data_IF_130619163937
#
_entry.id   IF_130619163937
#
_cell.length_a   1.000
_cell.length_b   1.000
_cell.length_c   1.000
_cell.angle_alpha   90.00
_cell.angle_beta   90.00
_cell.angle_gamma   90.00
#
_symmetry.space_group_name_H-M   'P 1'
#
loop_
_entity.id
_entity.type
_entity.pdbx_description
1 polymer ?
#
# COMPACT_ATOMS: atom_id res chain seq x y z
N UNK A 1 9.00 -5.91 -20.12
CA UNK A 1 9.81 -7.15 -19.46
C UNK A 1 9.66 -7.26 -18.50
N UNK A 2 9.79 -8.32 -17.80
CA UNK A 2 9.90 -8.70 -16.19
C UNK A 2 10.94 -9.81 -16.54
N UNK A 3 12.47 -9.19 -15.74
CA UNK A 3 13.37 -10.02 -14.80
C UNK A 3 13.17 -10.15 -13.82
N UNK A 4 13.85 -11.59 -13.09
CA UNK A 4 14.04 -11.67 -12.04
C UNK A 4 15.32 -12.36 -11.57
N UNK A 5 16.03 -11.90 -10.89
CA UNK A 5 17.67 -12.01 -10.37
C UNK A 5 17.58 -12.06 -8.98
N UNK A 6 19.21 -12.50 -8.63
CA UNK A 6 19.29 -12.94 -6.52
C UNK A 6 19.11 -11.27 -6.14
N UNK A 7 19.25 -9.92 -7.36
CA UNK A 7 19.09 -8.89 -6.55
C UNK A 7 17.94 -8.36 -6.12
N UNK A 8 16.80 -9.14 -6.63
CA UNK A 8 15.17 -8.39 -6.66
C UNK A 8 14.52 -8.50 -8.38
N UNK A 9 13.44 -7.80 -8.22
CA UNK A 9 13.06 -8.05 -9.29
C UNK A 9 12.51 -6.96 -10.64
N UNK A 10 13.05 -7.05 -11.54
CA UNK A 10 12.87 -5.56 -12.55
C UNK A 10 11.48 -5.85 -13.06
N UNK A 11 10.94 -4.72 -13.30
CA UNK A 11 9.65 -4.80 -13.90
C UNK A 11 9.84 -2.80 -15.05
N UNK A 12 9.57 -3.77 -16.28
CA UNK A 12 9.63 -2.34 -17.44
C UNK A 12 9.10 -1.74 -17.37
N UNK A 13 9.17 -0.58 -17.41
CA UNK A 13 7.75 0.76 -17.27
C UNK A 13 7.05 0.87 -18.17
N UNK A 14 6.82 0.49 -19.32
CA UNK A 14 5.54 -0.33 -20.03
C UNK A 14 4.64 -1.36 -19.28
N UNK A 15 4.91 -2.12 -18.54
CA UNK A 15 4.04 -2.97 -17.79
C UNK A 15 2.91 -2.59 -17.21
N UNK A 16 1.99 -3.49 -17.84
CA UNK A 16 0.68 -2.63 -16.97
C UNK A 16 0.82 -2.95 -15.44
N UNK A 17 0.15 -2.09 -14.80
CA UNK A 17 -0.35 -2.67 -13.04
C UNK A 17 -0.88 -3.70 -12.85
N UNK A 18 -1.63 -4.32 -13.68
CA UNK A 18 -2.53 -5.86 -13.37
C UNK A 18 -1.20 -7.19 -13.98
N UNK A 19 -0.29 -6.42 -14.66
CA UNK A 19 0.45 -7.62 -15.10
C UNK A 19 1.59 -7.80 -14.04
N UNK A 20 2.10 -6.24 -13.49
CA UNK A 20 2.77 -6.41 -11.81
C UNK A 20 1.91 -7.10 -11.14
N UNK A 21 0.68 -6.99 -10.65
CA UNK A 21 0.12 -7.50 -9.61
C UNK A 21 0.31 -9.15 -9.49
N UNK A 22 -0.07 -9.37 -10.80
CA UNK A 22 0.17 -11.35 -10.91
C UNK A 22 1.79 -11.40 -10.71
N UNK A 23 2.66 -11.12 -11.68
CA UNK A 23 3.76 -11.23 -10.98
C UNK A 23 4.24 -11.16 -9.57
N UNK A 24 3.55 -9.89 -8.85
CA UNK A 24 4.21 -9.74 -7.34
C UNK A 24 3.42 -11.04 -6.33
N UNK A 25 2.53 -11.48 -6.93
CA UNK A 25 1.44 -12.53 -6.21
C UNK A 25 1.99 -13.86 -6.61
N UNK A 26 2.32 -14.08 -7.99
CA UNK A 26 2.66 -15.69 -8.00
C UNK A 26 4.64 -15.84 -8.18
N UNK A 27 4.82 -15.36 -6.70
CA UNK A 27 6.07 -15.78 -6.81
C UNK A 27 6.41 -17.30 -5.93
N UNK A 28 7.81 -18.23 -6.95
CA UNK A 28 7.51 -19.69 -6.28
C UNK A 28 8.59 -18.87 -5.11
N UNK A 29 7.83 -19.78 -3.56
CA UNK A 29 8.46 -19.78 -2.66
C UNK A 29 10.18 -19.98 -2.23
N UNK A 30 10.76 -20.73 -3.34
CA UNK A 30 11.80 -21.14 -3.64
C UNK A 30 12.41 -20.13 -4.02
N UNK A 31 12.03 -19.24 -4.56
CA UNK A 31 13.37 -18.11 -5.56
C UNK A 31 13.99 -17.21 -4.43
N UNK A 32 13.40 -16.55 -3.30
CA UNK A 32 13.65 -15.38 -2.50
C UNK A 32 13.20 -15.57 -1.00
N UNK A 33 13.52 -15.05 0.13
CA UNK A 33 13.15 -15.26 1.52
C UNK A 33 11.84 -15.24 1.74
N UNK A 34 11.01 -15.65 3.00
CA UNK A 34 9.70 -15.96 3.19
C UNK A 34 9.41 -13.99 3.63
N UNK A 35 10.41 -13.56 4.10
CA UNK A 35 10.05 -11.87 4.19
C UNK A 35 9.89 -10.87 3.25
N UNK A 36 11.01 -11.28 2.12
CA UNK A 36 10.22 -10.79 0.59
C UNK A 36 9.19 -11.25 -0.43
N UNK A 37 9.11 -12.39 -0.13
CA UNK A 37 7.66 -12.86 -0.73
C UNK A 37 6.31 -12.25 0.16
N UNK A 38 6.69 -12.48 1.56
CA UNK A 38 5.44 -11.18 1.93
C UNK A 38 5.28 -9.72 1.56
N UNK A 39 6.42 -9.22 1.31
CA UNK A 39 6.62 -7.82 0.94
C UNK A 39 6.05 -7.40 -0.18
N UNK A 40 6.16 -8.46 -0.99
CA UNK A 40 5.85 -8.25 -2.52
C UNK A 40 4.78 -8.63 -2.82
N UNK A 41 4.05 -9.95 -1.72
CA UNK A 41 2.10 -9.91 -1.80
C UNK A 41 1.51 -8.91 -1.26
N UNK A 42 2.29 -8.46 -0.35
CA UNK A 42 1.46 -7.16 0.59
C UNK A 42 1.59 -5.58 -0.62
N UNK A 43 2.28 -5.78 -1.43
CA UNK A 43 2.57 -4.47 -2.35
C UNK A 43 1.11 -5.10 -3.70
N UNK A 44 1.36 -6.39 -4.26
CA UNK A 44 0.45 -7.12 -5.11
C UNK A 44 -0.98 -6.37 -4.37
N UNK A 45 -1.36 -6.67 -3.31
CA UNK A 45 -2.59 -6.36 -2.36
C UNK A 45 -3.56 -4.92 -2.37
N UNK A 46 -1.79 -4.05 -2.24
CA UNK A 46 -1.75 -2.88 -2.08
C UNK A 46 -2.96 -2.23 -3.65
N UNK A 47 -1.65 -2.58 -4.53
CA UNK A 47 -2.04 -2.32 -5.98
C UNK A 47 -3.03 -2.68 -6.71
N UNK A 48 -3.97 -3.89 -6.37
CA UNK A 48 -4.87 -4.47 -6.38
C UNK A 48 -6.58 -3.22 -5.83
N UNK A 49 -6.09 -2.59 -5.12
CA UNK A 49 -7.13 -1.23 -4.39
C UNK A 49 -6.72 -0.26 -6.09
N UNK A 50 -5.95 -0.12 -6.04
CA UNK A 50 -6.09 1.27 -7.32
C UNK A 50 -6.28 0.94 -8.72
N UNK A 51 -7.73 2.04 -8.32
CA UNK A 51 -8.45 2.37 -9.69
C UNK A 51 -9.40 1.26 -9.68
N UNK A 52 -9.85 0.85 -11.26
CA UNK A 52 -10.46 -0.66 -11.52
C UNK A 52 -9.51 -1.29 -12.20
N UNK A 53 -10.17 -2.53 -12.89
CA UNK A 53 -9.25 -3.41 -13.72
C UNK A 53 -9.22 -3.05 -15.03
N UNK A 54 -10.01 -2.41 -15.81
CA UNK A 54 -10.06 -1.86 -16.43
C UNK A 54 -8.63 -0.67 -16.99
N UNK A 55 -8.38 -0.12 -15.77
CA UNK A 55 -7.63 0.89 -15.80
C UNK A 55 -6.38 0.31 -15.46
N UNK A 56 -6.18 -0.58 -14.79
CA UNK A 56 -4.96 -1.13 -14.18
C UNK A 56 -4.69 -2.79 -15.68
N UNK A 57 -5.36 -2.98 -16.02
CA UNK A 57 -4.81 -2.96 -17.52
C UNK A 57 -4.68 -1.98 -18.89
N UNK A 58 -4.67 -0.83 -19.01
CA UNK A 58 -4.00 0.01 -19.89
C UNK A 58 -2.79 0.63 -18.98
N UNK A 59 -2.87 1.37 -17.50
CA UNK A 59 -2.07 2.06 -16.84
C UNK A 59 -0.91 1.30 -16.52
N UNK A 60 0.28 1.60 -17.12
CA UNK A 60 1.62 1.33 -16.87
C UNK A 60 2.43 1.50 -16.08
N UNK A 61 3.03 1.11 -14.92
CA UNK A 61 3.83 1.42 -13.42
C UNK A 61 4.46 2.73 -14.10
N UNK A 62 5.31 2.56 -14.92
CA UNK A 62 6.20 3.64 -15.00
C UNK A 62 5.85 4.58 -15.47
N UNK A 63 4.67 4.91 -16.03
CA UNK A 63 3.74 6.14 -16.43
C UNK A 63 2.82 6.35 -14.92
N UNK A 64 2.86 5.82 -14.28
CA UNK A 64 1.99 5.94 -12.86
C UNK A 64 3.48 7.01 -12.29
N UNK A 65 4.92 6.19 -12.11
CA UNK A 65 5.84 7.22 -11.56
C UNK A 65 5.75 8.49 -11.81
N UNK A 66 6.17 8.61 -13.35
CA UNK A 66 6.46 9.97 -14.15
C UNK A 66 5.10 11.03 -13.62
N UNK A 67 4.02 10.40 -13.55
CA UNK A 67 2.85 11.27 -13.24
C UNK A 67 2.72 11.89 -11.60
N UNK A 68 3.72 10.54 -10.96
CA UNK A 68 3.73 11.14 -9.38
C UNK A 68 4.30 12.32 -9.41
N UNK A 69 6.32 12.23 -9.70
CA UNK A 69 6.71 13.34 -10.17
C UNK A 69 6.62 14.64 -10.70
N UNK A 70 5.97 14.51 -11.80
CA UNK A 70 6.02 15.55 -12.81
C UNK A 70 4.64 16.05 -12.38
N UNK A 71 3.50 16.17 -11.89
CA UNK A 71 1.92 16.17 -11.60
C UNK A 71 1.39 16.05 -10.28
N UNK A 72 2.72 15.68 -9.20
CA UNK A 72 2.25 15.12 -7.75
C UNK A 72 1.45 14.87 -7.56
N UNK A 73 0.79 13.59 -8.25
CA UNK A 73 -0.48 12.59 -8.26
C UNK A 73 -0.29 12.06 -6.97
N UNK A 74 -1.30 11.84 -6.43
CA UNK A 74 -1.48 11.16 -4.89
C UNK A 74 -1.23 9.80 -5.57
N UNK A 75 -0.19 9.01 -5.66
CA UNK A 75 0.02 7.96 -6.57
C UNK A 75 0.21 6.58 -4.84
N UNK A 76 -0.52 5.99 -4.78
CA UNK A 76 -0.25 4.53 -3.96
C UNK A 76 0.60 4.05 -4.32
N UNK A 77 1.05 3.48 -5.72
CA UNK A 77 2.26 2.84 -6.03
C UNK A 77 3.34 3.62 -5.90
N UNK A 78 3.44 5.09 -6.30
CA UNK A 78 4.57 5.70 -5.22
C UNK A 78 5.14 5.36 -4.30
N UNK A 79 3.99 5.38 -3.23
CA UNK A 79 4.12 5.31 -1.75
C UNK A 79 4.95 3.89 -1.27
N UNK A 80 4.11 2.92 -1.63
CA UNK A 80 4.54 1.53 -1.77
C UNK A 80 6.18 1.06 -1.90
N UNK A 81 6.39 1.62 -3.21
CA UNK A 81 7.74 1.23 -3.98
C UNK A 81 8.92 1.97 -3.23
N UNK A 82 8.43 3.31 -2.70
CA UNK A 82 9.08 4.09 -2.04
C UNK A 82 9.90 3.49 -1.04
N UNK A 83 9.28 2.93 0.03
CA UNK A 83 8.96 2.16 1.16
C UNK A 83 10.04 0.91 1.15
N UNK A 84 9.77 0.06 -0.09
CA UNK A 84 11.13 -0.70 -0.61
C UNK A 84 12.26 -0.29 -1.04
N UNK A 85 12.41 0.66 -1.16
CA UNK A 85 13.63 1.53 -1.72
C UNK A 85 14.07 1.07 -3.15
N UNK A 86 12.96 1.06 -4.23
CA UNK A 86 12.97 1.00 -5.44
C UNK A 86 13.68 1.69 -6.34
N UNK A 87 14.45 1.12 -7.24
CA UNK A 87 15.75 1.67 -7.83
C UNK A 87 14.35 2.10 -9.14
N UNK A 88 15.00 3.37 -9.89
CA UNK A 88 14.35 3.70 -11.52
C UNK A 88 15.86 4.12 -12.15
N UNK A 89 15.40 2.88 -13.11
CA UNK A 89 16.47 2.82 -14.68
C UNK A 89 15.53 4.09 -15.76
N UNK A 90 16.62 4.64 -15.75
CA UNK A 90 16.13 5.92 -16.51
C UNK A 90 17.41 6.14 -17.64
N UNK A 91 16.61 6.51 -18.92
CA UNK A 91 17.36 6.96 -20.20
C UNK A 91 17.52 8.84 -20.42
N UNK A 92 18.37 9.15 -20.86
CA UNK A 92 18.52 10.68 -21.03
C UNK A 92 19.74 10.74 -22.13
N UNK A 93 18.86 10.29 -22.83
CA UNK A 93 19.95 10.60 -24.66
C UNK A 93 20.45 9.21 -24.54
N UNK A 94 21.77 9.04 -24.96
CA UNK A 94 22.39 7.41 -24.73
C UNK A 94 22.85 7.18 -23.22
N UNK A 95 22.88 8.29 -22.59
CA UNK A 95 23.32 7.36 -21.45
C UNK A 95 22.17 6.83 -19.99
N UNK A 96 22.31 5.88 -19.74
CA UNK A 96 21.62 5.25 -18.64
C UNK A 96 21.70 5.07 -17.06
N UNK A 97 21.30 5.34 -17.02
CA UNK A 97 20.98 5.84 -14.69
C UNK A 97 20.38 4.96 -14.42
N UNK A 98 20.72 4.38 -13.15
CA UNK A 98 19.83 3.81 -11.89
C UNK A 98 19.87 5.12 -10.95
N UNK A 99 18.76 5.37 -10.15
CA UNK A 99 18.51 6.21 -9.10
C UNK A 99 17.55 5.76 -7.92
N UNK A 100 17.61 5.71 -7.11
CA UNK A 100 16.66 5.35 -5.98
C UNK A 100 15.21 6.20 -6.24
N UNK A 101 14.41 5.77 -6.00
CA UNK A 101 13.14 6.24 -6.38
C UNK A 101 12.44 7.80 -5.75
N UNK A 102 13.30 7.82 -4.50
CA UNK A 102 13.02 9.17 -3.62
C UNK A 102 14.09 9.80 -3.92
N UNK A 103 15.40 9.92 -5.12
CA UNK A 103 16.20 10.63 -5.65
C UNK A 103 15.52 11.22 -7.07
N UNK A 104 14.57 10.48 -7.90
CA UNK A 104 13.97 10.23 -8.36
C UNK A 104 12.81 11.16 -8.55
N UNK A 105 12.01 11.07 -7.32
CA UNK A 105 10.88 11.67 -7.13
C UNK A 105 11.02 13.32 -6.65
N UNK A 106 12.16 13.58 -6.27
CA UNK A 106 13.50 15.05 -6.07
C UNK A 106 13.64 15.51 -7.00
N UNK A 107 13.92 14.65 -8.01
CA UNK A 107 14.68 15.37 -9.31
C UNK A 107 13.37 16.41 -10.08
N UNK A 108 13.94 17.21 -10.84
CA UNK A 108 12.90 17.91 -11.12
C UNK A 108 11.88 17.29 -12.66
N UNK A 109 10.63 17.82 -12.93
CA UNK A 109 10.37 16.87 -13.89
C UNK A 109 10.81 16.52 -15.30
N UNK A 110 10.93 14.99 -15.88
CA UNK A 110 11.72 14.55 -16.73
C UNK A 110 11.28 15.55 -18.19
N UNK A 111 12.77 16.25 -19.12
CA UNK A 111 12.46 16.45 -19.86
C UNK A 111 12.30 15.21 -21.08
N UNK A 112 12.07 16.32 -22.32
CA UNK A 112 11.49 15.58 -23.82
C UNK A 112 12.65 14.31 -23.93
N UNK A 113 13.85 14.53 -23.58
CA UNK A 113 15.27 13.36 -23.92
C UNK A 113 15.51 12.16 -22.98
N UNK A 114 14.26 11.86 -22.00
CA UNK A 114 14.68 11.27 -20.48
C UNK A 114 13.09 9.80 -20.40
N UNK A 115 13.52 8.98 -20.64
CA UNK A 115 12.90 7.79 -20.60
C UNK A 115 12.85 6.98 -19.46
N UNK A 116 11.56 6.38 -18.69
CA UNK A 116 12.07 5.51 -17.52
C UNK A 116 11.87 3.84 -18.60
N UNK A 117 12.89 3.14 -18.26
CA UNK A 117 12.90 2.13 -18.79
C UNK A 117 12.34 0.76 -18.21
N UNK A 118 12.43 0.72 -16.39
CA UNK A 118 12.79 -0.06 -15.45
C UNK A 118 12.77 0.33 -14.26
N UNK A 119 11.53 -0.63 -13.36
CA UNK A 119 11.37 -0.04 -11.86
C UNK A 119 11.99 -1.42 -11.53
N UNK A 120 12.98 -1.71 -10.27
CA UNK A 120 13.26 -2.57 -9.53
C UNK A 120 13.08 -2.35 -7.89
N UNK A 121 12.37 -3.57 -7.78
CA UNK A 121 12.00 -3.99 -6.47
C UNK A 121 13.76 -4.45 -5.81
N UNK A 122 14.16 -3.83 -4.82
CA UNK A 122 15.70 -5.20 -4.62
C UNK A 122 15.47 -5.88 -3.30
N UNK A 123 15.88 -6.87 -3.39
CA UNK A 123 16.15 -8.36 -2.55
C UNK A 123 16.17 -7.87 -1.29
N UNK A 124 15.63 -8.55 0.48
CA UNK A 124 16.30 -7.99 1.35
C UNK A 124 17.62 -8.49 1.74
N UNK A 125 18.52 -9.25 0.96
CA UNK A 125 19.84 -9.60 1.30
C UNK A 125 20.95 -8.59 0.30
N UNK A 126 20.25 -7.69 -0.13
CA UNK A 126 20.77 -6.59 -0.39
C UNK A 126 20.65 -5.71 0.36
N UNK A 127 19.97 -5.57 1.22
CA UNK A 127 19.47 -4.87 2.72
C UNK A 127 19.84 -4.90 3.83
N UNK A 128 20.40 -6.23 3.98
CA UNK A 128 21.06 -6.63 5.29
C UNK A 128 22.29 -6.01 4.98
N UNK A 129 22.77 -5.40 6.02
CA UNK A 129 24.39 -4.79 6.17
C UNK A 129 24.76 -6.17 6.78
N UNK A 130 26.08 -6.91 6.25
CA UNK A 130 26.91 -7.90 7.23
C UNK A 130 26.84 -8.40 8.06
N UNK A 131 26.42 -7.30 9.00
CA UNK A 131 26.99 -7.53 10.08
C UNK A 131 25.93 -8.50 11.49
N UNK A 132 24.45 -8.68 11.00
CA UNK A 132 23.68 -9.30 11.93
C UNK A 132 23.66 -10.76 12.22
N UNK A 133 24.23 -11.45 13.64
CA UNK A 133 24.27 -12.71 13.75
C UNK A 133 23.43 -12.79 14.43
N UNK A 134 21.91 -12.14 14.38
CA UNK A 134 20.86 -12.28 15.06
C UNK A 134 20.08 -12.45 14.44
N UNK A 135 18.83 -13.24 14.70
CA UNK A 135 17.76 -13.38 13.77
C UNK A 135 16.83 -12.29 13.62
N UNK A 136 17.16 -11.30 12.73
CA UNK A 136 16.35 -9.74 12.72
C UNK A 136 15.43 -10.60 11.34
N UNK A 137 13.82 -9.93 11.40
CA UNK A 137 12.93 -9.51 10.32
C UNK A 137 12.42 -8.57 10.02
N UNK A 138 11.98 -8.78 8.40
CA UNK A 138 11.05 -7.94 8.03
C UNK A 138 9.94 -7.77 8.18
N UNK A 139 9.30 -6.36 8.47
CA UNK A 139 7.78 -6.63 8.53
C UNK A 139 7.44 -4.98 8.02
N UNK A 140 6.50 -5.60 6.87
CA UNK A 140 5.92 -4.44 6.40
C UNK A 140 4.53 -4.15 5.93
N UNK A 141 3.50 -3.48 6.45
CA UNK A 141 2.55 -3.03 6.00
C UNK A 141 2.01 -1.99 5.37
N UNK A 142 0.76 -1.80 4.69
CA UNK A 142 0.62 -0.90 3.57
C UNK A 142 -1.08 0.11 4.30
N UNK A 143 -1.01 0.79 4.25
CA UNK A 143 -2.54 2.02 4.82
C UNK A 143 -2.94 2.74 3.74
N UNK A 144 -3.94 2.63 3.92
CA UNK A 144 -5.01 3.59 2.69
C UNK A 144 -6.00 4.32 3.35
N UNK A 145 -6.18 5.41 3.92
CA UNK A 145 -7.36 6.89 4.09
C UNK A 145 -8.56 7.05 2.61
N UNK A 146 -9.39 6.48 1.91
CA UNK A 146 -10.10 6.84 1.04
C UNK A 146 -11.42 6.58 1.24
N UNK A 147 -12.15 7.79 0.36
CA UNK A 147 -13.84 7.59 0.26
C UNK A 147 -14.22 5.82 0.24
N UNK A 148 -13.62 5.48 -0.66
CA UNK A 148 -13.64 4.18 -0.92
C UNK A 148 -12.44 2.77 -0.78
N UNK A 149 -12.36 2.66 0.63
CA UNK A 149 -10.99 1.81 1.00
C UNK A 149 -10.69 0.63 -0.07
N UNK A 150 -11.59 0.07 -0.26
CA UNK A 150 -12.09 -0.81 -1.50
C UNK A 150 -11.05 -0.96 -2.74
N UNK A 151 -11.22 0.15 -3.05
CA UNK A 151 -10.86 0.55 -4.22
C UNK A 151 -11.97 1.60 -5.21
N UNK A 152 -11.21 2.10 -6.61
CA UNK A 152 -11.99 3.44 -7.84
C UNK A 152 -11.94 4.25 -6.77
N UNK A 153 -11.51 4.94 -5.77
CA UNK A 153 -10.85 6.44 -5.03
C UNK A 153 -9.63 6.94 -5.17
N UNK A 154 -9.24 7.89 -4.91
CA UNK A 154 -8.10 8.62 -4.71
C UNK A 154 -8.44 8.42 -2.94
N UNK A 155 -7.17 8.12 -2.70
CA UNK A 155 -6.20 8.03 -1.40
C UNK A 155 -6.50 9.68 -0.77
N UNK A 156 -7.26 10.04 1.03
CA UNK A 156 -6.64 11.03 1.19
C UNK A 156 -5.29 11.22 1.75
N UNK A 157 -4.85 10.29 2.40
CA UNK A 157 -3.97 9.33 2.90
C UNK A 157 -3.17 8.27 2.61
N UNK A 158 -2.17 7.81 2.16
CA UNK A 158 -1.76 6.57 2.15
C UNK A 158 -0.33 6.20 2.65
N UNK A 159 0.19 5.81 3.51
CA UNK A 159 1.33 4.80 4.17
C UNK A 159 1.60 3.80 3.59
N UNK A 160 3.15 3.59 3.48
CA UNK A 160 3.51 1.84 3.76
C UNK A 160 5.51 2.10 4.85
N UNK A 161 5.36 0.95 5.41
CA UNK A 161 6.06 1.29 6.39
C UNK A 161 6.85 -0.50 6.17
N UNK A 162 8.02 -0.10 6.34
CA UNK A 162 8.91 -1.32 6.06
C UNK A 162 10.42 -1.12 7.75
N UNK A 163 10.35 -1.77 8.38
CA UNK A 163 10.78 -2.07 9.62
C UNK A 163 11.28 -3.58 9.86
N UNK A 164 12.64 -3.23 9.89
CA UNK A 164 13.58 -4.66 10.23
C UNK A 164 13.26 -4.61 11.88
N UNK A 165 13.22 -5.80 12.48
CA UNK A 165 13.11 -5.96 13.71
C UNK A 165 14.35 -7.11 14.65
N UNK A 166 14.68 -7.08 15.54
CA UNK A 166 15.46 -8.12 16.35
C UNK A 166 15.36 -8.54 17.40
N UNK A 167 15.37 -9.58 18.09
CA UNK A 167 14.75 -9.67 19.65
C UNK A 167 16.14 -9.08 20.41
N UNK A 168 15.45 -8.49 21.34
CA UNK A 168 16.61 -7.54 22.45
C UNK A 168 17.18 -8.69 23.08
N UNK A 169 18.64 -8.22 23.14
CA UNK A 169 19.40 -9.61 24.09
C UNK A 169 19.22 -9.98 25.12
N UNK A 170 18.97 -8.33 26.10
CA UNK A 170 18.94 -8.06 27.40
C UNK A 170 17.25 -8.23 28.14
N UNK A 171 16.81 -8.29 27.25
CA UNK A 171 15.03 -8.09 27.75
C UNK A 171 14.49 -9.04 27.18
N UNK A 172 13.13 -9.46 27.32
CA UNK A 172 12.28 -9.89 26.37
C UNK A 172 11.14 -8.68 25.30
N UNK A 173 12.31 -7.73 24.78
CA UNK A 173 11.66 -7.03 24.09
C UNK A 173 12.02 -7.29 22.34
N UNK A 174 11.33 -6.00 22.02
CA UNK A 174 11.66 -6.23 20.21
C UNK A 174 12.60 -4.88 19.70
N UNK A 175 13.90 -4.44 19.42
CA UNK A 175 14.54 -3.71 18.86
C UNK A 175 14.43 -3.37 17.58
N UNK A 176 14.07 -2.38 17.33
CA UNK A 176 14.28 -1.90 15.87
C UNK A 176 14.63 -1.32 15.04
N UNK A 177 15.50 -2.26 14.41
CA UNK A 177 17.17 -2.72 13.27
C UNK A 177 16.82 -0.93 12.86
N UNK A 178 15.41 -1.16 11.69
CA UNK A 178 15.98 -0.05 10.61
C UNK A 178 14.29 0.47 10.49
N UNK A 179 14.00 1.48 10.07
CA UNK A 179 12.81 1.24 9.71
C UNK A 179 12.70 2.71 8.64
N UNK A 180 11.68 2.12 7.87
CA UNK A 180 11.44 3.17 6.31
C UNK A 180 9.75 3.43 6.70
N UNK A 181 9.31 4.72 6.80
CA UNK A 181 8.08 5.14 7.13
C UNK A 181 7.53 6.40 5.86
N UNK A 182 7.24 5.44 5.00
CA UNK A 182 6.27 6.35 3.81
C UNK A 182 5.03 7.20 4.07
N UNK A 183 5.06 8.35 3.62
CA UNK A 183 3.82 8.44 3.48
C UNK A 183 3.61 9.19 2.33
N UNK A 184 2.38 9.46 1.41
CA UNK A 184 1.77 9.81 -0.01
C UNK A 184 -0.03 10.28 0.30
N UNK A 185 0.01 10.21 -1.11
CA UNK A 185 -1.41 10.77 -0.93
C UNK A 185 -1.33 12.77 -0.50
N UNK A 186 -0.48 13.15 -0.41
CA UNK A 186 -0.84 14.99 -0.18
C UNK A 186 -0.75 15.36 -2.14
N UNK A 187 -1.51 16.13 -1.98
CA UNK A 187 -2.02 16.56 -3.08
C UNK A 187 -0.69 17.88 -3.99
N UNK A 188 -0.27 18.26 -2.98
CA UNK A 188 0.45 18.98 -3.74
C UNK A 188 2.32 18.88 -2.95
N UNK A 189 2.53 17.39 -3.03
CA UNK A 189 3.82 16.65 -2.81
C UNK A 189 3.49 15.42 -2.88
N UNK A 190 4.86 14.75 -3.72
CA UNK A 190 4.96 13.81 -4.10
C UNK A 190 5.12 12.78 -2.91
N UNK A 191 5.12 11.13 -2.27
CA UNK A 191 5.09 10.60 -1.43
C UNK A 191 6.89 10.80 -0.70
N UNK A 192 6.72 10.95 0.46
CA UNK A 192 7.98 11.56 1.24
C UNK A 192 8.22 10.21 2.29
N UNK A 193 9.30 10.12 2.84
CA UNK A 193 9.80 9.23 4.12
C UNK A 193 9.77 10.47 5.41
N UNK A 194 9.23 9.67 6.43
CA UNK A 194 9.36 10.62 7.96
C UNK A 194 10.56 10.56 8.43
N UNK A 195 12.26 11.01 7.60
CA UNK A 195 13.18 10.32 7.94
C UNK A 195 13.51 10.66 9.51
N UNK A 196 13.06 12.10 9.96
CA UNK A 196 13.18 12.49 11.65
C UNK A 196 13.07 11.00 12.13
N UNK A 197 11.57 10.35 12.14
CA UNK A 197 11.01 9.63 12.69
C UNK A 197 11.63 8.32 12.46
N UNK A 198 11.98 7.95 11.55
CA UNK A 198 13.18 6.67 11.04
C UNK A 198 14.02 7.08 12.05
N UNK A 199 15.54 7.76 12.49
CA UNK A 199 16.68 8.08 12.67
C UNK A 199 16.00 7.75 14.31
N UNK A 200 15.23 8.77 14.78
CA UNK A 200 14.52 8.70 16.04
C UNK A 200 14.39 7.01 16.50
N UNK A 201 13.39 6.16 15.59
CA UNK A 201 13.72 4.86 16.38
C UNK A 201 13.93 4.03 15.94
N UNK A 202 15.51 3.92 15.21
CA UNK A 202 16.23 3.35 14.64
C UNK A 202 17.43 2.59 16.05
N UNK A 203 17.72 1.65 16.22
CA UNK A 203 18.65 1.27 17.37
C UNK A 203 17.48 1.07 18.74
N UNK A 204 16.56 1.80 18.59
CA UNK A 204 15.32 1.70 20.04
C UNK A 204 14.70 0.47 20.18
N UNK A 205 13.91 0.31 21.83
CA UNK A 205 13.53 -0.53 22.04
C UNK A 205 12.16 -0.20 21.63
N UNK A 206 11.23 -1.13 20.88
CA UNK A 206 10.12 -1.16 21.10
C UNK A 206 9.41 -0.88 21.98
N UNK A 207 8.87 0.65 22.55
CA UNK A 207 8.10 0.65 24.10
C UNK A 207 6.68 1.57 23.87
N UNK A 208 6.37 1.79 24.44
CA UNK A 208 4.32 2.85 24.33
C UNK A 208 5.56 4.09 24.84
N UNK A 209 6.72 4.25 25.50
CA UNK A 209 7.38 5.95 25.29
C UNK A 209 7.73 5.87 24.27
N UNK A 210 8.79 5.05 23.32
CA UNK A 210 9.46 5.59 22.27
C UNK A 210 8.61 5.98 21.60
N UNK A 211 7.00 5.15 21.57
CA UNK A 211 5.94 5.34 20.32
C UNK A 211 5.42 6.88 20.70
N UNK A 212 5.08 7.28 21.99
CA UNK A 212 4.85 8.22 22.00
C UNK A 212 5.48 9.21 21.28
N UNK A 213 6.95 9.64 22.07
CA UNK A 213 7.70 10.45 21.49
C UNK A 213 8.06 10.63 20.02
N UNK A 214 7.97 9.15 19.24
CA UNK A 214 7.92 9.44 17.58
C UNK A 214 6.23 9.60 17.12
N UNK A 215 5.13 9.77 17.73
CA UNK A 215 4.13 10.27 17.42
C UNK A 215 4.29 11.75 17.21
N UNK A 216 4.48 12.16 18.75
CA UNK A 216 4.68 13.64 18.77
C UNK A 216 5.78 14.16 17.51
N UNK A 217 6.84 13.50 17.70
CA UNK A 217 7.92 13.99 16.25
C UNK A 217 7.20 14.06 15.02
N UNK A 218 6.57 12.83 14.58
CA UNK A 218 5.73 13.25 13.79
C UNK A 218 4.74 14.39 13.62
N UNK A 219 3.73 14.17 14.42
CA UNK A 219 2.77 15.16 14.63
C UNK A 219 4.00 17.11 14.43
N UNK A 220 4.85 17.06 14.94
CA UNK A 220 5.73 18.48 14.75
C UNK A 220 5.98 18.49 13.01
N UNK A 221 6.81 17.21 12.78
CA UNK A 221 7.20 17.24 11.32
C UNK A 221 5.70 17.41 10.33
N UNK A 222 4.68 17.01 10.49
CA UNK A 222 3.87 16.56 9.83
C UNK A 222 3.32 18.30 9.60
N UNK A 223 3.14 19.00 10.76
CA UNK A 223 2.55 20.61 10.63
C UNK A 223 3.37 21.72 10.77
N UNK A 224 4.93 21.36 10.21
CA UNK A 224 6.00 22.22 9.66
C UNK A 224 5.84 21.68 7.74
N UNK A 225 5.42 20.91 7.29
CA UNK A 225 5.35 20.16 5.99
C UNK A 225 4.15 20.63 5.15
N UNK A 226 3.20 21.41 5.59
CA UNK A 226 1.51 21.50 4.87
C UNK A 226 1.30 22.89 4.93
N UNK A 227 1.20 23.65 4.04
CA UNK A 227 0.72 25.16 3.43
C UNK A 227 -0.40 25.52 4.43
N UNK A 228 0.04 26.69 5.18
CA UNK A 228 -1.99 27.68 5.64
C UNK A 228 -3.05 27.25 5.34
N UNK A 229 -2.88 27.08 4.56
CA UNK A 229 -4.48 27.46 3.79
C UNK A 229 -5.89 26.37 4.36
N UNK A 230 -5.42 25.06 4.33
CA UNK A 230 -5.96 24.02 4.65
C UNK A 230 -6.26 23.56 6.37
N UNK A 231 -6.19 24.18 7.59
CA UNK A 231 -6.11 23.93 8.71
C UNK A 231 -7.01 22.85 9.31
N UNK A 232 -8.12 22.73 9.04
CA UNK A 232 -9.21 21.72 9.31
C UNK A 232 -8.72 20.13 8.56
N UNK A 233 -8.32 20.27 7.04
CA UNK A 233 -7.62 18.96 6.47
C UNK A 233 -6.54 18.44 6.60
N UNK A 234 -5.57 19.40 6.81
CA UNK A 234 -4.74 18.96 7.50
C UNK A 234 -4.63 18.06 9.32
N UNK A 235 -5.67 18.61 10.44
CA UNK A 235 -6.05 18.18 11.15
C UNK A 235 -6.47 16.83 11.30
N UNK A 236 -6.88 16.47 10.19
CA UNK A 236 -7.49 15.15 9.97
C UNK A 236 -6.46 14.04 9.32
N UNK A 237 -5.35 15.01 7.91
CA UNK A 237 -4.51 13.53 7.78
C UNK A 237 -3.18 13.52 8.80
N UNK A 238 -2.97 14.65 9.86
CA UNK A 238 -1.92 14.51 10.98
C UNK A 238 -2.18 13.14 12.03
N UNK A 239 -4.20 13.40 12.07
CA UNK A 239 -4.82 12.31 12.76
C UNK A 239 -4.34 10.57 12.22
N UNK A 240 -4.42 10.62 10.61
CA UNK A 240 -4.46 9.74 10.37
C UNK A 240 -2.91 9.47 10.14
N UNK A 241 -1.59 9.93 9.78
CA UNK A 241 -0.57 9.47 9.50
C UNK A 241 -0.01 8.93 11.21
N UNK A 242 -0.60 9.84 12.12
CA UNK A 242 -0.34 9.27 13.68
C UNK A 242 -1.30 7.84 13.66
N UNK A 243 -2.21 7.67 13.85
CA UNK A 243 -3.35 6.83 13.42
C UNK A 243 -2.76 5.18 12.50
N UNK A 244 -2.34 5.24 11.51
CA UNK A 244 -1.30 4.39 10.50
C UNK A 244 0.23 4.00 11.60
N UNK A 245 0.46 4.81 12.06
CA UNK A 245 2.13 4.86 13.14
C UNK A 245 1.60 4.21 14.26
N UNK A 246 0.64 4.36 14.88
CA UNK A 246 -0.08 3.85 15.96
C UNK A 246 -0.40 2.06 15.77
N UNK A 247 -1.27 2.40 14.94
CA UNK A 247 -1.56 0.95 14.44
C UNK A 247 -0.82 0.07 13.63
N UNK A 248 0.33 0.42 13.58
CA UNK A 248 1.74 -0.63 13.46
C UNK A 248 2.36 -1.05 14.35
N UNK A 249 2.87 0.12 15.21
CA UNK A 249 3.96 0.19 15.99
C UNK A 249 2.94 -1.23 17.55
N UNK A 250 2.18 -0.70 17.87
CA UNK A 250 0.96 -1.34 18.82
C UNK A 250 1.15 -2.69 18.32
N UNK A 251 0.38 -3.43 17.20
CA UNK A 251 0.42 -4.23 16.67
C UNK A 251 1.88 -5.36 17.39
N UNK A 252 2.80 -4.80 17.24
CA UNK A 252 4.42 -5.40 17.11
C UNK A 252 4.49 -5.21 19.04
N UNK A 253 4.24 -4.46 19.89
CA UNK A 253 4.08 -4.18 21.02
C UNK A 253 3.10 -5.25 21.47
N UNK A 254 2.04 -5.43 21.33
CA UNK A 254 0.93 -6.39 21.90
C UNK A 254 1.32 -8.35 21.44
N UNK A 255 2.59 -8.55 20.44
CA UNK A 255 2.70 -9.66 19.79
C UNK A 255 3.96 -10.21 19.79
N UNK A 256 4.83 -9.66 20.66
CA UNK A 256 6.40 -10.37 20.87
C UNK A 256 6.59 -11.59 20.34
N UNK A 257 5.79 -12.53 20.49
CA UNK A 257 5.84 -13.98 20.32
C UNK A 257 4.99 -14.38 18.61
N UNK A 258 4.20 -13.57 18.20
CA UNK A 258 4.22 -13.82 16.99
C UNK A 258 5.34 -13.30 15.56
N UNK A 259 6.31 -12.40 16.40
CA UNK A 259 7.68 -11.94 15.49
C UNK A 259 8.12 -13.06 15.81
N UNK A 260 8.14 -13.53 16.70
CA UNK A 260 9.56 -14.79 16.25
C UNK A 260 8.80 -16.56 15.56
N UNK A 261 8.02 -16.45 15.80
CA UNK A 261 6.97 -17.86 15.04
C UNK A 261 7.28 -17.99 13.39
N UNK A 262 7.10 -16.17 12.71
CA UNK A 262 6.95 -16.17 11.12
C UNK A 262 5.33 -16.14 11.16
N UNK A 263 4.54 -16.00 11.91
CA UNK A 263 3.43 -15.98 11.73
C UNK A 263 2.78 -14.49 11.61
N UNK A 264 3.07 -13.38 11.01
CA UNK A 264 2.78 -12.47 10.35
C UNK A 264 1.50 -12.38 9.31
N UNK A 265 1.73 -13.15 8.83
CA UNK A 265 1.00 -13.53 7.85
C UNK A 265 -0.69 -13.71 7.89
N UNK A 266 -0.71 -13.23 9.00
CA UNK A 266 -2.01 -12.85 9.45
C UNK A 266 -2.54 -11.78 10.24
N UNK A 267 -3.12 -10.71 8.82
CA UNK A 267 -3.95 -9.48 9.30
C UNK A 267 -4.06 -9.25 10.59
N UNK A 268 -3.48 -7.92 11.35
CA UNK A 268 -3.20 -7.28 12.39
C UNK A 268 -4.96 -6.93 12.93
N UNK A 269 -4.89 -7.98 13.82
CA UNK A 269 -6.03 -7.60 14.91
C UNK A 269 -5.57 -6.50 15.48
N UNK A 270 -6.51 -5.67 15.96
CA UNK A 270 -6.69 -4.18 16.71
C UNK A 270 -6.92 -5.43 18.16
N UNK A 271 -6.70 -4.74 19.23
CA UNK A 271 -6.90 -5.02 20.52
C UNK A 271 -8.63 -4.55 20.66
N UNK A 272 -9.42 -5.18 20.65
CA UNK A 272 -10.94 -4.67 20.58
C UNK A 272 -10.73 -4.31 21.75
N UNK A 273 -11.23 -2.91 22.22
CA UNK A 273 -11.59 -2.41 23.46
C UNK A 273 -12.91 -3.11 23.50
N UNK A 274 -13.24 -3.72 25.12
CA UNK A 274 -14.39 -4.57 25.24
C UNK A 274 -15.52 -4.35 24.78
N UNK A 275 -16.49 -4.44 23.92
CA UNK A 275 -17.75 -4.25 23.34
C UNK A 275 -18.18 -5.27 23.29
N UNK A 276 -19.26 -5.72 24.10
CA UNK A 276 -19.78 -6.68 24.58
C UNK A 276 -20.90 -7.65 23.21
N UNK A 277 -20.33 -8.87 23.42
CA UNK A 277 -21.59 -10.11 23.02
C UNK A 277 -21.40 -9.72 21.17
N UNK A 278 -21.09 -10.69 20.61
CA UNK A 278 -21.47 -11.70 19.43
C UNK A 278 -20.33 -11.90 18.71
N UNK A 279 -20.71 -12.71 17.96
CA UNK A 279 -19.35 -13.28 16.68
C UNK A 279 -19.06 -12.69 15.84
N UNK A 280 -18.63 -11.25 15.51
CA UNK A 280 -18.03 -10.65 14.80
C UNK A 280 -16.40 -10.42 14.39
N UNK A 281 -15.73 -11.43 12.91
CA UNK A 281 -14.28 -11.15 12.75
C UNK A 281 -14.53 -10.30 12.50
N UNK A 282 -13.02 -10.05 12.81
CA UNK A 282 -12.82 -8.21 12.37
C UNK A 282 -11.80 -8.30 11.16
N UNK A 283 -12.09 -8.16 10.00
CA UNK A 283 -10.85 -7.56 8.95
C UNK A 283 -10.27 -8.28 7.60
N UNK A 284 -10.96 -9.59 7.66
CA UNK A 284 -10.60 -9.66 6.02
C UNK A 284 -12.49 -8.79 5.37
N UNK A 285 -11.84 -7.91 4.73
CA UNK A 285 -13.17 -7.83 3.80
C UNK A 285 -13.34 -8.79 2.53
N UNK A 286 -14.03 -10.08 2.95
CA UNK A 286 -14.40 -10.81 2.15
C UNK A 286 -14.93 -9.85 0.87
N UNK A 287 -14.55 -10.23 -0.42
CA UNK A 287 -15.49 -9.39 -1.58
C UNK A 287 -16.70 -9.32 -0.86
N UNK A 288 -17.40 -8.55 -1.00
CA UNK A 288 -18.54 -8.29 -0.40
C UNK A 288 -19.60 -8.99 -0.90
N UNK A 289 -20.38 -10.21 -1.01
CA UNK A 289 -20.74 -11.40 -1.60
C UNK A 289 -22.47 -10.65 -1.35
N UNK A 290 -22.91 -9.62 -2.22
CA UNK A 290 -23.89 -8.75 -1.74
C UNK A 290 -25.06 -10.13 -2.14
N UNK A 291 -25.66 -10.32 -0.86
CA UNK A 291 -26.83 -10.67 -0.34
C UNK A 291 -27.86 -9.84 0.08
N UNK A 292 -29.11 -10.92 -1.40
CA UNK A 292 -30.19 -9.81 -1.15
C UNK A 292 -31.31 -10.68 -0.73
N UNK A 293 -32.42 -10.32 0.56
CA UNK A 293 -33.50 -11.27 0.41
C UNK A 293 -34.57 -10.54 -0.12
N UNK A 294 -35.73 -11.05 -1.46
CA UNK A 294 -36.45 -10.41 -1.53
C UNK A 294 -37.77 -10.90 -1.23
N UNK A 295 -38.66 -10.23 -0.79
CA UNK A 295 -40.32 -11.44 0.13
C UNK A 295 -41.49 -10.60 -1.21
N UNK A 296 -42.13 -11.27 -2.25
CA UNK A 296 -43.03 -11.03 -2.90
C UNK A 296 -44.07 -11.77 -2.63
N UNK A 297 -45.44 -11.22 -2.25
CA UNK A 297 -46.84 -11.89 -2.48
C UNK A 297 -46.93 -11.71 -3.97
N UNK A 298 -47.01 -13.17 -4.24
CA UNK A 298 -47.77 -13.12 -5.74
C UNK A 298 -49.31 -13.26 -6.14
N UNK A 299 -49.65 -12.19 -6.75
CA UNK A 299 -51.42 -12.46 -6.99
C UNK A 299 -51.42 -13.22 -8.10
N UNK A 300 -52.50 -14.07 -8.05
CA UNK A 300 -53.20 -14.93 -9.12
C UNK A 300 -54.15 -14.70 -9.81
N UNK A 301 -54.95 -13.39 -9.51
CA UNK A 301 -56.79 -12.55 -10.49
C UNK A 301 -56.41 -12.56 -11.53
N UNK A 302 -55.15 -11.84 -11.43
CA UNK A 302 -55.55 -11.29 -13.67
C UNK A 302 -53.77 -11.68 -13.96
N UNK A 303 -53.14 -12.24 -15.21
CA UNK A 303 -52.00 -12.51 -15.54
C UNK A 303 -51.63 -11.26 -16.48
N UNK A 304 -50.69 -10.74 -17.06
CA UNK A 304 -49.61 -10.90 -15.86
C UNK A 304 -49.48 -10.03 -14.27
N UNK A 305 -50.67 -9.74 -13.79
CA UNK A 305 -50.45 -8.57 -12.93
C UNK A 305 -50.22 -9.76 -11.74
N UNK A 306 -49.16 -8.78 -11.00
CA UNK A 306 -48.83 -9.86 -9.88
C UNK A 306 -47.87 -10.52 -9.66
N UNK A 307 -47.30 -10.81 -11.60
CA UNK A 307 -46.37 -11.62 -11.66
C UNK A 307 -44.71 -10.88 -11.70
N UNK A 308 -43.65 -11.92 -10.94
CA UNK A 308 -42.08 -10.96 -11.35
C UNK A 308 -41.67 -11.00 -12.80
N UNK A 309 -42.51 -10.23 -13.67
CA UNK A 309 -42.12 -10.17 -15.13
C UNK A 309 -41.04 -9.39 -15.28
N UNK A 310 -39.74 -9.83 -16.51
CA UNK A 310 -38.96 -9.28 -16.50
C UNK A 310 -39.16 -8.17 -17.16
N UNK A 311 -38.10 -6.92 -17.20
CA UNK A 311 -38.77 -5.68 -17.93
C UNK A 311 -38.21 -6.01 -19.18
N UNK A 312 -39.59 -5.59 -20.26
CA UNK A 312 -39.77 -5.31 -21.82
C UNK A 312 -38.06 -5.18 -22.30
N UNK A 313 -37.05 -5.46 -22.89
CA UNK A 313 -36.05 -4.78 -23.63
C UNK A 313 -34.93 -5.13 -22.87
N UNK A 314 -34.93 -5.88 -21.26
CA UNK A 314 -34.00 -6.56 -20.58
C UNK A 314 -32.59 -7.08 -21.48
N UNK A 315 -33.01 -7.77 -22.25
CA UNK A 315 -32.38 -8.61 -23.12
C UNK A 315 -31.44 -7.59 -24.30
N UNK A 316 -32.25 -6.69 -24.67
CA UNK A 316 -31.82 -5.68 -26.43
C UNK A 316 -30.93 -4.78 -25.17
N UNK A 317 -31.08 -4.43 -23.82
CA UNK A 317 -30.39 -3.35 -23.05
C UNK A 317 -28.34 -4.02 -23.07
N UNK A 318 -29.20 -5.63 -22.48
CA UNK A 318 -27.62 -6.46 -21.87
C UNK A 318 -27.14 -6.57 -23.48
N UNK A 319 -27.96 -7.35 -24.14
CA UNK A 319 -27.00 -6.90 -25.73
C UNK A 319 -26.14 -5.85 -26.11
N UNK A 320 -26.71 -4.28 -25.81
CA UNK A 320 -25.84 -3.36 -25.81
C UNK A 320 -26.71 -2.61 -27.76
N UNK A 321 -28.03 -3.64 -27.77
CA UNK A 321 -28.97 -3.60 -29.05
C UNK A 321 -29.74 -2.12 -28.99
N UNK A 322 -29.94 -1.80 -27.79
CA UNK A 322 -31.01 -0.48 -27.43
C UNK A 322 -30.76 0.57 -27.92
N UNK A 323 -31.57 1.01 -29.13
CA UNK A 323 -31.66 2.40 -29.44
C UNK A 323 -31.84 3.90 -28.79
N UNK A 324 -31.20 4.55 -28.46
CA UNK A 324 -31.97 5.61 -27.95
C UNK A 324 -32.14 6.52 -29.62
N UNK A 325 -33.49 6.63 -29.65
CA UNK A 325 -33.71 7.60 -30.87
C UNK A 325 -33.36 9.40 -30.03
N UNK A 326 -32.28 9.87 -30.36
CA UNK A 326 -32.18 11.19 -29.89
C UNK A 326 -33.18 11.97 -30.87
#
# INVERSE_FOLDING_TARGET
KIKKDQSGIEIGAAVTISKAIEVLKFQNKNDFNSDFVMILEKIADHMNKVASGFIRNTASVGGNLVMAQKNKFPSDIATILLAVDSMIHIMTGSKFEWLSLEEFLERPPLGLECVVLSIKIPSLETIKSESSKTKSRFLFETYRASPRPLGNALSHLNAAFLVQVSPCKDSEGTIIDTCRLTFGGFKTKHAIRAKNVEEFLAGKLLSVSNLYDAINLLTDTATANIPHDEASKNAYLSSLAVGFLFQFFNSLIDSPAKINNGYLNGHTHLPSVEASQNHVQPNIFPTLLSSGKQILESGSEYRPIGEPVSKSGAAIQASGLFRLKF
#
